data_IF_799607841615
#
_entry.id   IF_799607841615
#
_cell.length_a   1.000
_cell.length_b   1.000
_cell.length_c   1.000
_cell.angle_alpha   90.00
_cell.angle_beta   90.00
_cell.angle_gamma   90.00
#
_symmetry.space_group_name_H-M   'P 1'
#
loop_
_entity.id
_entity.type
_entity.pdbx_description
1 polymer ?
#
# COMPACT_ATOMS: atom_id res chain seq x y z
N UNK A 1 9.87 -49.94 -23.84
CA UNK A 1 10.10 -48.53 -24.51
C UNK A 1 8.71 -48.24 -23.18
N UNK A 2 8.95 -47.27 -22.28
CA UNK A 2 9.60 -46.05 -22.25
C UNK A 2 8.20 -45.13 -22.83
N UNK A 3 7.66 -44.25 -22.02
CA UNK A 3 6.40 -42.89 -22.17
C UNK A 3 6.21 -42.46 -20.81
N UNK A 4 6.48 -41.91 -19.71
CA UNK A 4 6.47 -41.26 -18.96
C UNK A 4 6.37 -40.20 -19.76
N UNK A 5 5.40 -39.27 -19.95
CA UNK A 5 4.64 -37.92 -20.48
C UNK A 5 4.69 -37.02 -18.79
N UNK A 6 6.06 -36.75 -19.01
CA UNK A 6 6.20 -35.00 -17.93
C UNK A 6 4.92 -34.25 -18.20
N UNK A 7 4.18 -33.89 -18.03
CA UNK A 7 3.32 -32.96 -18.19
C UNK A 7 3.75 -31.96 -16.83
N UNK A 8 4.34 -31.56 -17.17
CA UNK A 8 5.42 -29.67 -16.99
C UNK A 8 4.17 -28.77 -17.25
N UNK A 9 3.50 -28.92 -15.98
CA UNK A 9 2.90 -27.73 -15.57
C UNK A 9 3.50 -26.45 -15.98
N UNK A 10 2.92 -25.73 -16.53
CA UNK A 10 3.72 -24.30 -16.56
C UNK A 10 2.49 -23.26 -15.83
N UNK A 11 3.36 -23.14 -14.39
CA UNK A 11 2.85 -22.20 -13.18
C UNK A 11 2.70 -21.17 -13.87
N UNK A 12 1.35 -20.54 -14.24
CA UNK A 12 1.02 -19.23 -14.73
C UNK A 12 1.98 -18.17 -13.92
N UNK A 13 2.86 -17.37 -14.21
CA UNK A 13 3.39 -16.79 -13.61
C UNK A 13 2.16 -15.65 -13.08
N UNK A 14 2.07 -16.11 -11.43
CA UNK A 14 0.84 -14.24 -11.37
C UNK A 14 1.55 -13.04 -11.56
N UNK A 15 0.92 -12.55 -12.28
CA UNK A 15 1.81 -11.06 -12.71
C UNK A 15 1.02 -9.98 -11.21
N UNK A 16 2.25 -9.53 -10.32
CA UNK A 16 2.00 -8.84 -9.43
C UNK A 16 1.74 -7.01 -10.17
N UNK A 17 0.81 -6.56 -9.16
CA UNK A 17 0.31 -5.39 -9.42
C UNK A 17 1.00 -4.56 -8.62
N UNK A 18 0.90 -3.12 -9.28
CA UNK A 18 1.20 -2.12 -8.51
C UNK A 18 0.55 -0.40 -8.56
N UNK A 19 -0.08 -0.42 -7.78
CA UNK A 19 -1.12 1.17 -7.92
C UNK A 19 -0.48 2.19 -7.55
N UNK A 20 -0.38 3.03 -8.11
CA UNK A 20 0.13 4.41 -7.56
C UNK A 20 -1.38 5.87 -7.64
N UNK A 21 -1.20 6.12 -6.34
CA UNK A 21 -2.22 7.48 -5.93
C UNK A 21 -1.48 8.38 -5.41
N UNK A 22 -2.49 9.90 -5.29
CA UNK A 22 -1.71 10.83 -4.29
C UNK A 22 -3.29 11.74 -4.26
N UNK A 23 -2.75 11.95 -2.87
CA UNK A 23 -3.97 12.35 -2.05
C UNK A 23 -3.73 13.55 -0.96
N UNK A 24 -4.80 14.88 -1.36
CA UNK A 24 -4.08 16.19 -0.57
C UNK A 24 -4.27 15.64 0.85
N UNK A 25 -3.41 16.55 1.86
CA UNK A 25 -3.52 16.29 3.18
C UNK A 25 -3.55 17.53 3.70
N UNK A 26 -4.61 18.24 4.82
CA UNK A 26 -5.10 19.28 5.50
C UNK A 26 -3.69 20.00 6.45
N UNK A 27 -2.79 18.95 6.96
CA UNK A 27 -2.03 18.70 7.58
C UNK A 27 -0.65 18.52 7.79
N UNK A 28 0.59 19.04 8.98
CA UNK A 28 1.86 18.49 8.43
C UNK A 28 1.77 17.30 8.29
N UNK A 29 3.56 17.29 8.34
CA UNK A 29 4.55 16.07 8.47
C UNK A 29 3.64 15.06 9.06
N UNK A 30 3.69 15.22 10.43
CA UNK A 30 3.59 14.00 11.25
C UNK A 30 2.12 13.71 11.26
N UNK A 31 1.11 14.41 11.14
CA UNK A 31 0.13 14.46 10.98
C UNK A 31 -0.56 13.50 9.70
N UNK A 32 0.12 13.67 8.97
CA UNK A 32 -0.04 13.00 7.37
C UNK A 32 0.82 11.78 7.90
N UNK A 33 1.90 11.21 8.51
CA UNK A 33 2.08 9.70 8.90
C UNK A 33 1.58 9.45 9.76
N UNK A 34 0.41 10.00 10.87
CA UNK A 34 -0.11 9.41 12.03
C UNK A 34 -0.82 8.67 10.89
N UNK A 35 -1.87 9.61 10.00
CA UNK A 35 -3.12 8.85 9.10
C UNK A 35 -2.81 8.01 8.25
N UNK A 36 -1.35 8.08 7.90
CA UNK A 36 -0.91 6.67 6.99
C UNK A 36 -0.76 5.60 7.75
N UNK A 37 -0.27 5.55 8.96
CA UNK A 37 -0.07 3.98 10.03
C UNK A 37 -1.81 4.21 10.10
N UNK A 38 -2.33 4.54 10.56
CA UNK A 38 -3.68 4.34 10.26
C UNK A 38 -4.46 3.53 9.52
N UNK A 39 -4.07 4.61 8.26
CA UNK A 39 -4.30 3.72 7.33
C UNK A 39 -3.84 2.78 6.58
N UNK A 40 -2.65 2.50 6.65
CA UNK A 40 -2.10 0.99 6.34
C UNK A 40 -2.68 -0.24 7.47
N UNK A 41 -2.81 0.62 8.82
CA UNK A 41 -3.61 -0.72 9.68
C UNK A 41 -5.28 -1.51 9.13
N UNK A 42 -5.90 -0.01 8.60
CA UNK A 42 -7.35 -0.49 7.94
C UNK A 42 -7.12 -0.91 6.96
N UNK A 43 -6.15 -1.19 6.14
CA UNK A 43 -6.22 -1.81 5.15
C UNK A 43 -5.36 -3.22 5.38
N UNK A 44 -5.21 -3.54 6.90
CA UNK A 44 -4.55 -4.93 7.46
C UNK A 44 -2.89 -5.17 6.75
N UNK A 45 -2.56 -4.08 6.91
CA UNK A 45 -0.78 -4.10 6.69
C UNK A 45 -0.34 -3.97 7.87
N UNK A 46 0.65 -4.81 8.73
CA UNK A 46 1.38 -4.10 9.68
C UNK A 46 2.60 -2.96 9.29
N UNK A 47 1.86 -2.01 9.83
CA UNK A 47 2.94 -0.37 9.72
C UNK A 47 3.72 0.25 10.25
N UNK A 48 4.62 0.81 9.66
CA UNK A 48 5.94 1.05 10.68
C UNK A 48 6.76 2.66 10.04
N UNK A 49 6.76 3.56 10.59
CA UNK A 49 7.21 4.68 10.00
C UNK A 49 9.09 4.76 10.27
N UNK A 50 9.21 4.86 8.75
CA UNK A 50 10.91 5.26 8.00
C UNK A 50 11.41 5.90 9.35
N UNK A 51 12.98 6.04 9.39
CA UNK A 51 13.83 6.92 10.30
C UNK A 51 13.65 8.25 9.76
N UNK A 52 13.70 8.37 8.59
CA UNK A 52 13.74 9.75 7.89
C UNK A 52 12.38 10.10 7.94
N UNK A 53 11.02 9.81 8.98
CA UNK A 53 9.71 10.32 9.31
C UNK A 53 9.09 10.69 8.14
N UNK A 54 9.29 10.75 6.98
CA UNK A 54 9.00 10.64 5.67
C UNK A 54 7.91 9.93 5.28
N UNK A 55 8.00 8.14 5.75
CA UNK A 55 7.45 7.33 4.68
C UNK A 55 6.51 6.29 5.85
N UNK A 56 5.66 5.80 5.68
CA UNK A 56 5.31 4.87 6.14
C UNK A 56 4.79 3.61 5.34
N UNK A 57 5.89 2.46 6.03
CA UNK A 57 5.72 1.19 4.78
C UNK A 57 5.40 0.47 5.84
N UNK A 58 4.07 -0.50 4.98
CA UNK A 58 3.25 -2.08 5.88
C UNK A 58 3.48 -2.79 4.59
N UNK A 59 3.35 -4.48 5.52
CA UNK A 59 3.79 -5.60 5.09
C UNK A 59 2.65 -6.31 5.28
N UNK A 60 2.36 -7.40 4.34
CA UNK A 60 1.42 -8.69 4.52
C UNK A 60 1.35 -9.23 3.46
N UNK A 61 2.07 -10.10 4.19
CA UNK A 61 3.00 -11.76 3.46
C UNK A 61 3.49 -10.96 2.59
N UNK A 62 3.15 -11.14 0.99
CA UNK A 62 4.33 -10.52 -0.11
C UNK A 62 3.74 -9.39 -0.86
N UNK A 63 2.47 -8.98 -0.29
CA UNK A 63 2.28 -7.62 -0.40
C UNK A 63 2.59 -6.51 0.53
N UNK A 64 2.54 -5.29 -0.17
CA UNK A 64 3.43 -3.81 0.45
C UNK A 64 2.98 -3.00 -0.04
N UNK A 65 2.66 -1.95 0.93
CA UNK A 65 2.17 -0.43 0.88
C UNK A 65 3.31 0.01 1.39
N UNK A 66 3.64 1.31 0.52
CA UNK A 66 4.35 2.65 1.18
C UNK A 66 3.84 4.16 1.03
N UNK A 67 3.71 4.81 2.48
CA UNK A 67 2.81 6.21 1.76
C UNK A 67 3.78 7.14 2.63
N UNK A 68 4.67 7.86 1.26
CA UNK A 68 5.31 9.09 1.25
C UNK A 68 4.57 10.16 1.73
N UNK A 69 4.72 10.98 2.75
CA UNK A 69 4.39 12.13 3.19
C UNK A 69 5.47 13.27 2.58
N UNK A 70 5.05 13.81 1.91
CA UNK A 70 5.74 15.20 1.79
C UNK A 70 5.01 16.46 2.53
N UNK A 71 4.78 17.22 3.45
CA UNK A 71 4.76 17.91 4.14
C UNK A 71 4.28 19.35 3.65
N UNK A 72 5.77 19.47 3.30
CA UNK A 72 5.89 21.13 2.76
C UNK A 72 5.02 21.42 1.48
N UNK A 73 4.34 20.09 0.99
CA UNK A 73 3.32 20.31 -0.27
C UNK A 73 2.22 19.31 -0.06
N UNK A 74 1.58 19.24 1.45
CA UNK A 74 -0.07 18.97 2.14
C UNK A 74 -0.14 17.97 0.87
N UNK A 75 0.83 16.72 0.88
CA UNK A 75 0.58 15.44 -0.09
C UNK A 75 1.00 14.37 0.28
N UNK A 76 0.29 13.27 0.45
CA UNK A 76 0.39 11.44 0.67
C UNK A 76 0.52 11.03 -0.56
N UNK A 77 2.16 10.57 -0.73
CA UNK A 77 2.20 9.63 -2.26
C UNK A 77 1.83 8.42 -2.01
N UNK A 78 1.01 7.51 -2.26
CA UNK A 78 0.16 5.84 -1.83
C UNK A 78 0.97 4.82 -2.94
N UNK A 79 1.59 4.06 -3.02
CA UNK A 79 2.40 3.01 -3.77
C UNK A 79 1.79 1.30 -2.91
N UNK A 80 1.13 0.66 -3.64
CA UNK A 80 0.34 -0.08 -3.30
C UNK A 80 0.89 -1.20 -3.98
N UNK A 81 1.37 -2.70 -3.54
CA UNK A 81 2.43 -3.90 -4.55
C UNK A 81 1.52 -4.68 -4.20
N UNK A 82 0.37 -5.79 -4.59
CA UNK A 82 -0.08 -7.00 -4.68
C UNK A 82 0.23 -7.93 -5.36
N UNK A 83 0.70 -9.26 -4.65
CA UNK A 83 1.27 -9.96 -5.67
C UNK A 83 -0.52 -10.80 -6.45
N UNK A 84 -1.39 -11.27 -5.40
CA UNK A 84 -2.28 -11.87 -6.15
C UNK A 84 -3.22 -10.50 -6.68
N UNK A 85 -4.40 -11.61 -7.44
CA UNK A 85 -5.03 -10.85 -7.90
C UNK A 85 -6.41 -10.16 -7.28
N UNK A 86 -6.32 -9.80 -5.94
CA UNK A 86 -7.23 -8.72 -4.86
C UNK A 86 -6.99 -7.29 -6.02
N UNK A 87 -8.94 -6.97 -5.47
CA UNK A 87 -8.59 -5.53 -6.62
C UNK A 87 -7.68 -4.61 -5.38
N UNK A 88 -6.62 -4.01 -6.07
CA UNK A 88 -5.91 -3.12 -5.56
C UNK A 88 -6.63 -1.75 -5.42
N UNK A 89 -8.01 -1.13 -6.37
CA UNK A 89 -8.49 -0.20 -6.30
C UNK A 89 -9.54 -0.42 -4.40
N UNK A 90 -9.98 -1.37 -4.14
CA UNK A 90 -10.62 -1.27 -3.15
C UNK A 90 -9.79 -1.20 -1.84
N UNK A 91 -8.49 -1.55 -1.99
CA UNK A 91 -7.44 -1.08 -1.06
C UNK A 91 -7.01 0.55 -0.90
N UNK A 92 -6.63 0.89 -2.56
CA UNK A 92 -6.59 2.11 -2.32
C UNK A 92 -7.79 3.05 -2.44
N UNK A 93 -8.76 2.81 -1.96
CA UNK A 93 -9.80 3.53 -1.48
C UNK A 93 -10.17 3.27 -0.24
N UNK A 94 -9.60 2.18 0.32
CA UNK A 94 -9.38 2.33 1.58
C UNK A 94 -8.48 3.28 2.30
N UNK A 95 -7.15 3.50 1.44
CA UNK A 95 -6.67 4.40 2.35
C UNK A 95 -6.68 5.82 2.05
N UNK A 96 -7.60 6.21 0.96
CA UNK A 96 -7.62 7.64 0.56
C UNK A 96 -8.57 7.96 0.97
N UNK A 97 -9.71 7.12 1.11
CA UNK A 97 -10.40 7.62 2.26
C UNK A 97 -10.00 8.03 3.87
N UNK A 98 -9.01 7.02 4.52
CA UNK A 98 -8.43 7.41 5.63
C UNK A 98 -7.90 9.01 5.68
N UNK A 99 -7.27 9.67 4.68
CA UNK A 99 -6.81 10.81 4.46
C UNK A 99 -8.21 11.71 3.83
N UNK A 100 -9.06 11.61 3.51
CA UNK A 100 -9.92 12.52 3.57
C UNK A 100 -10.92 12.55 4.80
N UNK A 101 -10.96 11.62 5.61
CA UNK A 101 -11.90 11.98 6.82
C UNK A 101 -11.54 13.42 7.58
N UNK A 102 -12.59 14.21 7.84
CA UNK A 102 -11.78 15.14 8.78
C UNK A 102 -11.33 15.32 10.18
N UNK A 103 -9.96 15.48 10.18
CA UNK A 103 -9.16 15.25 11.39
C UNK A 103 -10.49 15.93 12.61
N UNK A 104 -10.31 15.23 14.17
CA UNK A 104 -11.14 15.17 14.70
C UNK A 104 -10.25 16.13 15.57
N UNK A 105 -10.72 17.79 15.43
CA UNK A 105 -9.55 18.57 16.33
C UNK A 105 -9.56 18.83 18.21
#
# INVERSE_FOLDING_TARGET
MLGLALAAGIGTAQAATVTTAWEAVNDGQDACLSTGVEATRQAGFRGSISNDRQTVFGWRGDDSIAIRCIGDRRLAVIFIYVVSREDNNALLQTVRNTYRRPTKG
#
